data_IF_903543890469
#
_entry.id   IF_903543890469
#
_cell.length_a   1.000
_cell.length_b   1.000
_cell.length_c   1.000
_cell.angle_alpha   90.00
_cell.angle_beta   90.00
_cell.angle_gamma   90.00
#
_symmetry.space_group_name_H-M   'P 1'
#
loop_
_entity.id
_entity.type
_entity.pdbx_description
1 polymer ?
#
# COMPACT_ATOMS: atom_id res chain seq x y z
N UNK A 1 2.26 24.47 4.81
CA UNK A 1 1.97 23.32 5.96
C UNK A 1 1.61 22.43 5.22
N UNK A 2 0.77 21.94 3.93
CA UNK A 2 0.47 20.84 3.52
C UNK A 2 1.61 20.14 2.52
N UNK A 3 2.90 21.27 2.07
CA UNK A 3 3.69 20.55 1.11
C UNK A 3 4.33 19.42 2.33
N UNK A 4 4.50 19.69 3.50
CA UNK A 4 5.37 19.07 4.17
C UNK A 4 4.56 17.78 4.87
N UNK A 5 3.42 17.57 4.73
CA UNK A 5 2.14 16.72 5.13
C UNK A 5 2.41 15.72 4.10
N UNK A 6 2.48 15.80 2.73
CA UNK A 6 2.68 15.08 1.78
C UNK A 6 3.89 14.03 1.96
N UNK A 7 4.85 15.19 2.12
CA UNK A 7 6.29 14.00 1.98
C UNK A 7 6.45 13.12 3.07
N UNK A 8 6.00 13.80 4.46
CA UNK A 8 5.74 12.33 5.23
C UNK A 8 5.13 11.49 4.98
N UNK A 9 4.09 11.42 4.57
CA UNK A 9 2.80 10.41 4.09
C UNK A 9 3.53 9.56 2.86
N UNK A 10 4.46 10.27 2.32
CA UNK A 10 5.35 9.33 1.21
C UNK A 10 6.58 8.66 1.99
N UNK A 11 7.31 9.13 2.79
CA UNK A 11 8.19 8.62 3.51
C UNK A 11 7.47 7.26 4.37
N UNK A 12 6.82 7.57 5.20
CA UNK A 12 5.72 6.68 6.17
C UNK A 12 5.37 5.59 5.16
N UNK A 13 4.88 5.92 4.13
CA UNK A 13 4.00 4.82 2.57
C UNK A 13 5.39 3.81 2.14
N UNK A 14 6.86 4.47 2.10
CA UNK A 14 7.91 3.79 1.84
C UNK A 14 8.17 3.03 2.43
N UNK A 15 8.39 3.28 3.74
CA UNK A 15 8.75 2.08 5.34
C UNK A 15 7.59 1.12 5.28
N UNK A 16 6.50 1.44 5.03
CA UNK A 16 5.58 0.92 5.42
C UNK A 16 5.26 -0.33 4.10
N UNK A 17 5.17 0.00 2.87
CA UNK A 17 5.67 -0.58 1.64
C UNK A 17 6.47 -1.64 1.56
N UNK A 18 7.61 -1.45 2.11
CA UNK A 18 9.20 -2.12 2.31
C UNK A 18 8.32 -3.46 3.45
N UNK A 19 7.84 -3.37 4.44
CA UNK A 19 7.21 -4.10 5.43
C UNK A 19 6.10 -4.94 4.78
N UNK A 20 5.02 -4.57 4.00
CA UNK A 20 4.42 -5.00 3.19
C UNK A 20 4.68 -6.13 2.39
N UNK A 21 5.79 -5.71 1.62
CA UNK A 21 6.49 -6.38 0.86
C UNK A 21 7.51 -7.81 1.27
N UNK A 22 7.91 -7.43 2.55
CA UNK A 22 8.20 -8.83 3.36
C UNK A 22 7.21 -9.53 4.02
N UNK A 23 5.96 -9.21 4.64
CA UNK A 23 4.93 -9.64 4.89
C UNK A 23 4.67 -10.11 3.97
N UNK A 24 4.08 -9.63 2.92
CA UNK A 24 3.63 -10.77 1.14
C UNK A 24 4.49 -11.76 1.18
N UNK A 25 5.50 -11.90 1.10
CA UNK A 25 6.73 -13.17 0.55
C UNK A 25 6.35 -14.27 1.48
N UNK A 26 6.25 -13.70 3.47
CA UNK A 26 5.76 -14.77 4.28
C UNK A 26 4.58 -15.12 4.26
N UNK A 27 3.62 -14.73 2.99
CA UNK A 27 2.00 -15.07 3.48
C UNK A 27 1.13 -14.47 4.40
N UNK A 28 1.85 -13.88 4.90
CA UNK A 28 1.18 -12.99 6.35
C UNK A 28 -0.59 -12.17 5.50
N UNK A 29 -1.80 -12.86 5.97
CA UNK A 29 -2.68 -11.96 5.21
C UNK A 29 -3.29 -11.05 6.14
N UNK A 30 -3.27 -11.61 7.39
CA UNK A 30 -4.05 -10.22 8.30
C UNK A 30 -3.00 -9.05 8.34
N UNK A 31 -2.36 -8.60 8.64
CA UNK A 31 -1.03 -7.52 8.55
C UNK A 31 -1.07 -6.73 7.48
N UNK A 32 -1.25 -7.61 6.36
CA UNK A 32 -1.27 -6.73 4.94
C UNK A 32 -2.33 -6.15 4.84
N UNK A 33 -3.49 -6.40 5.37
CA UNK A 33 -4.99 -5.79 4.66
C UNK A 33 -5.04 -4.47 5.61
N UNK A 34 -4.45 -4.74 6.84
CA UNK A 34 -4.60 -3.78 8.21
C UNK A 34 -3.68 -2.30 7.95
N UNK A 35 -2.59 -2.99 7.62
CA UNK A 35 -1.33 -2.29 7.05
C UNK A 35 -1.86 -1.67 5.36
N UNK A 36 -2.25 -1.76 4.59
CA UNK A 36 -2.93 -1.36 3.23
C UNK A 36 -3.94 -0.50 3.75
N UNK A 37 -4.96 -0.55 4.57
CA UNK A 37 -5.94 0.32 4.89
C UNK A 37 -5.67 1.14 5.56
N UNK A 38 -4.41 1.35 6.37
CA UNK A 38 -3.89 2.63 7.12
C UNK A 38 -3.50 3.77 6.35
N UNK A 39 -2.56 2.94 5.31
CA UNK A 39 -1.93 3.93 4.46
C UNK A 39 -2.68 4.58 3.67
N UNK A 40 -3.69 4.10 3.20
CA UNK A 40 -4.63 4.35 2.11
C UNK A 40 -5.53 5.97 2.68
N UNK A 41 -6.51 5.52 4.26
CA UNK A 41 -6.63 6.19 4.94
C UNK A 41 -5.18 7.79 5.20
N UNK A 42 -4.21 7.30 5.19
CA UNK A 42 -2.97 8.67 5.28
C UNK A 42 -3.34 9.32 4.03
N UNK A 43 -3.43 8.70 2.74
CA UNK A 43 -3.46 9.33 1.55
C UNK A 43 -4.57 10.16 1.42
N UNK A 44 -5.78 9.35 1.76
CA UNK A 44 -7.08 10.42 1.86
C UNK A 44 -7.11 11.80 2.66
N UNK A 45 -6.57 11.61 3.61
CA UNK A 45 -6.36 12.88 4.72
C UNK A 45 -5.06 13.85 4.20
N UNK A 46 -4.22 13.31 3.11
CA UNK A 46 -2.99 14.23 2.45
C UNK A 46 -3.79 14.36 1.40
N UNK A 47 -5.17 14.79 0.78
CA UNK A 47 -5.48 14.70 -0.17
C UNK A 47 -5.08 14.26 -1.99
N UNK A 48 -3.80 12.96 -1.85
CA UNK A 48 -2.83 12.48 -2.94
C UNK A 48 -3.99 11.61 -3.33
N UNK A 49 -4.84 12.33 -4.42
CA UNK A 49 -6.02 11.34 -4.96
C UNK A 49 -5.22 10.67 -5.88
N UNK A 50 -4.33 10.97 -7.05
CA UNK A 50 -3.73 10.52 -7.84
C UNK A 50 -3.07 9.07 -7.55
N UNK A 51 -2.46 8.97 -6.15
CA UNK A 51 -2.04 7.71 -5.31
C UNK A 51 -3.12 6.67 -4.89
N UNK A 52 -4.33 7.34 -4.78
CA UNK A 52 -5.14 6.97 -3.76
C UNK A 52 -6.00 6.11 -4.75
N UNK A 53 -6.03 6.66 -5.97
CA UNK A 53 -7.16 6.14 -7.15
C UNK A 53 -6.19 4.72 -7.79
N UNK A 54 -4.85 4.96 -7.73
CA UNK A 54 -3.82 3.62 -8.24
C UNK A 54 -4.35 2.52 -6.99
N UNK A 55 -4.45 2.97 -5.85
CA UNK A 55 -4.51 1.99 -4.45
C UNK A 55 -5.67 0.98 -4.52
N UNK A 56 -7.04 2.19 -5.08
CA UNK A 56 -8.18 2.10 -4.82
C UNK A 56 -8.51 0.41 -5.24
N UNK A 57 -8.46 -0.37 -6.23
CA UNK A 57 -8.34 -1.49 -6.85
C UNK A 57 -8.20 -2.64 -5.81
N UNK A 58 -6.70 -2.20 -5.34
CA UNK A 58 -6.11 -3.68 -4.72
C UNK A 58 -6.94 -2.96 -3.20
N UNK A 59 -7.60 -1.85 -2.34
CA UNK A 59 -8.41 -2.15 -1.35
C UNK A 59 -9.33 -2.52 -1.40
N UNK A 60 -10.68 -2.58 -2.53
CA UNK A 60 -11.34 -3.03 -3.04
C UNK A 60 -11.58 -4.62 -3.41
N UNK A 61 -10.28 -4.97 -3.52
CA UNK A 61 -10.19 -5.90 -3.64
C UNK A 61 -10.24 -6.96 -2.28
N UNK A 62 -9.22 -6.30 -1.20
CA UNK A 62 -9.04 -6.89 0.36
C UNK A 62 -10.22 -6.71 0.49
N UNK A 63 -11.17 -5.57 0.59
CA UNK A 63 -12.73 -5.69 1.00
C UNK A 63 -13.12 -6.58 0.35
N UNK A 64 -13.22 -7.18 -0.68
CA UNK A 64 -13.89 -8.05 -1.62
C UNK A 64 -13.92 -9.62 -0.85
N UNK A 65 -12.64 -9.51 -1.12
CA UNK A 65 -12.23 -10.83 -0.48
C UNK A 65 -12.55 -11.07 1.02
N UNK A 66 -12.54 -10.14 1.58
CA UNK A 66 -12.87 -10.31 3.22
C UNK A 66 -14.47 -10.70 3.05
N UNK A 67 -15.24 -10.22 2.50
CA UNK A 67 -16.58 -10.03 2.48
C UNK A 67 -16.92 -11.40 1.53
N UNK A 68 -16.04 -12.30 1.07
CA UNK A 68 -16.50 -12.94 0.30
C UNK A 68 -16.10 -14.65 0.18
N UNK A 69 -15.10 -14.41 1.79
CA UNK A 69 -15.15 -15.45 2.57
C UNK A 69 -15.87 -16.49 3.12
N UNK A 70 -16.82 -17.89 2.72
CA UNK A 70 -17.35 -18.37 3.60
C UNK A 70 -16.66 -18.54 5.00
N UNK A 71 -17.56 -18.65 5.95
CA UNK A 71 -17.38 -18.82 7.75
C UNK A 71 -16.25 -19.72 7.66
N UNK A 72 -15.19 -19.07 8.59
CA UNK A 72 -13.90 -19.62 9.00
C UNK A 72 -14.40 -20.53 10.76
N UNK A 73 -13.61 -21.53 10.71
CA UNK A 73 -13.55 -22.27 12.32
C UNK A 73 -13.14 -21.31 13.21
N UNK A 74 -12.33 -20.30 13.06
CA UNK A 74 -11.69 -19.05 13.81
C UNK A 74 -11.02 -18.14 12.92
N UNK A 75 -11.24 -17.08 13.31
CA UNK A 75 -10.54 -15.33 12.50
C UNK A 75 -9.67 -15.93 12.26
N UNK A 76 -9.47 -16.10 11.07
CA UNK A 76 -8.04 -15.98 10.57
C UNK A 76 -7.00 -17.57 10.20
N UNK A 77 -8.05 -18.35 10.63
CA UNK A 77 -7.48 -19.67 10.33
C UNK A 77 -8.43 -20.44 9.56
N UNK A 78 -8.14 -20.70 8.30
CA UNK A 78 -8.28 -22.04 7.30
C UNK A 78 -7.83 -23.66 7.52
N UNK A 79 -8.77 -24.38 7.23
CA UNK A 79 -8.47 -26.11 7.32
C UNK A 79 -7.34 -26.24 6.69
N UNK A 80 -6.29 -26.74 7.17
CA UNK A 80 -4.96 -27.06 6.24
C UNK A 80 -5.20 -27.62 5.06
N UNK A 81 -6.32 -28.90 4.76
CA UNK A 81 -6.78 -29.69 4.17
C UNK A 81 -6.91 -28.74 2.67
N UNK A 82 -8.14 -27.73 3.12
CA UNK A 82 -9.00 -26.84 2.36
C UNK A 82 -7.83 -26.07 1.31
N UNK A 83 -6.61 -25.32 2.12
CA UNK A 83 -5.76 -24.42 1.72
C UNK A 83 -4.36 -25.64 0.89
N UNK A 84 -3.80 -26.69 0.98
CA UNK A 84 -3.32 -27.74 0.82
C UNK A 84 -3.95 -28.05 -0.85
N UNK A 85 -4.93 -27.91 -1.08
CA UNK A 85 -5.33 -28.63 -2.16
C UNK A 85 -4.81 -28.05 -3.73
N UNK A 86 -4.15 -28.61 -4.35
CA UNK A 86 -3.94 -27.93 -5.48
C UNK A 86 -4.12 -27.03 -6.37
N UNK A 87 -5.08 -26.61 -6.66
CA UNK A 87 -6.01 -25.93 -7.45
C UNK A 87 -6.30 -24.88 -6.39
N UNK A 88 -6.37 -24.72 -5.47
CA UNK A 88 -6.45 -23.94 -4.04
C UNK A 88 -4.81 -23.05 -3.97
N UNK A 89 -4.15 -24.15 -3.46
CA UNK A 89 -2.49 -23.46 -3.82
C UNK A 89 -2.53 -22.58 -4.82
N UNK A 90 -2.38 -23.22 -6.03
CA UNK A 90 -2.10 -22.64 -7.33
C UNK A 90 -2.97 -21.35 -7.49
N UNK A 91 -4.15 -21.13 -7.25
CA UNK A 91 -4.84 -19.43 -7.09
C UNK A 91 -4.25 -18.89 -6.08
N UNK A 92 -3.89 -19.10 -4.90
CA UNK A 92 -3.61 -18.54 -4.09
C UNK A 92 -1.68 -17.87 -4.04
N UNK A 93 -1.14 -18.90 -4.59
CA UNK A 93 -0.01 -18.55 -4.84
C UNK A 93 0.07 -17.40 -6.35
N UNK A 94 -0.88 -17.44 -7.27
CA UNK A 94 -1.21 -16.60 -7.93
C UNK A 94 -1.29 -15.10 -7.44
N UNK A 95 -2.39 -15.19 -6.87
CA UNK A 95 -2.92 -14.02 -5.53
C UNK A 95 -1.88 -13.49 -5.29
N UNK A 96 -1.16 -14.36 -4.82
CA UNK A 96 0.46 -13.78 -3.65
C UNK A 96 1.20 -12.64 -5.07
N UNK A 97 1.45 -13.28 -6.28
CA UNK A 97 2.69 -13.18 -6.98
C UNK A 97 1.52 -11.61 -7.31
N UNK A 98 0.17 -11.63 -7.60
CA UNK A 98 0.11 -10.57 -8.09
C UNK A 98 -0.16 -9.41 -7.11
N UNK A 99 -0.23 -9.39 -5.81
CA UNK A 99 0.07 -8.54 -5.05
C UNK A 99 1.14 -7.97 -4.92
N UNK A 100 2.64 -9.12 -4.35
CA UNK A 100 3.54 -8.85 -4.27
C UNK A 100 4.19 -7.80 -5.92
N UNK A 101 3.73 -7.84 -6.63
CA UNK A 101 3.93 -7.57 -7.95
C UNK A 101 3.66 -5.66 -8.53
N UNK A 102 2.50 -5.55 -7.17
CA UNK A 102 1.36 -4.56 -7.37
C UNK A 102 2.34 -3.66 -6.52
N UNK A 103 2.58 -4.25 -5.40
CA UNK A 103 3.27 -3.29 -3.98
C UNK A 103 4.73 -3.29 -4.51
N UNK A 104 5.33 -3.64 -5.27
CA UNK A 104 6.65 -3.18 -6.08
C UNK A 104 6.81 -2.38 -7.05
N UNK A 105 5.67 -2.36 -7.50
CA UNK A 105 5.21 -1.41 -8.58
C UNK A 105 4.84 -0.29 -8.10
N UNK A 106 4.06 -0.37 -6.90
CA UNK A 106 3.74 0.98 -6.01
C UNK A 106 5.24 1.66 -5.41
N UNK A 107 5.66 0.57 -4.58
CA UNK A 107 7.49 1.06 -4.43
C UNK A 107 7.85 2.02 -4.96
N UNK A 108 7.86 2.13 -6.30
CA UNK A 108 8.41 3.15 -7.12
C UNK A 108 8.01 4.58 -7.72
N UNK A 109 6.40 4.35 -7.40
CA UNK A 109 5.48 4.91 -7.41
C UNK A 109 6.14 5.78 -6.15
N UNK A 110 5.73 6.00 -5.27
CA UNK A 110 6.25 6.32 -3.87
C UNK A 110 7.64 6.83 -3.68
N UNK A 111 8.61 6.10 -3.85
CA UNK A 111 9.97 6.62 -4.30
C UNK A 111 9.90 7.91 -5.38
N UNK A 112 9.11 7.63 -6.77
CA UNK A 112 9.04 8.78 -7.48
C UNK A 112 8.33 10.09 -6.46
N UNK A 113 7.29 10.00 -6.14
CA UNK A 113 6.15 10.71 -5.12
C UNK A 113 7.17 11.35 -4.55
N UNK A 114 7.64 11.30 -3.45
CA UNK A 114 8.74 11.43 -2.79
C UNK A 114 9.69 12.99 -3.19
N UNK A 115 10.73 11.99 -4.48
CA UNK A 115 11.25 13.03 -5.35
C UNK A 115 11.02 13.69 -5.76
N UNK A 116 9.90 13.90 -6.66
CA UNK A 116 9.16 15.04 -7.02
C UNK A 116 8.44 16.27 -5.76
N UNK A 117 8.20 15.72 -4.82
CA UNK A 117 7.99 16.77 -3.69
C UNK A 117 8.96 17.05 -3.39
N UNK A 118 10.05 16.58 -3.03
CA UNK A 118 11.21 16.68 -2.54
C UNK A 118 11.66 18.07 -3.51
N UNK A 119 11.93 17.68 -4.89
CA UNK A 119 12.39 18.73 -5.52
C UNK A 119 11.28 20.10 -5.63
N UNK A 120 9.89 20.18 -5.38
CA UNK A 120 9.31 21.02 -5.51
C UNK A 120 9.64 22.23 -4.03
N UNK A 121 9.21 21.44 -2.87
CA UNK A 121 10.04 21.62 -1.65
C UNK A 121 10.81 22.84 -1.96
N UNK A 122 11.85 22.65 -2.60
CA UNK A 122 13.26 23.10 -2.71
C UNK A 122 12.83 24.39 -3.69
N UNK A 123 12.19 24.33 -4.67
CA UNK A 123 12.02 25.09 -6.05
C UNK A 123 10.89 26.26 -5.03
N UNK A 124 10.30 25.68 -4.28
CA UNK A 124 9.47 26.66 -3.25
C UNK A 124 10.07 27.52 -2.34
N UNK A 125 10.94 26.66 -1.99
CA UNK A 125 11.86 27.40 -0.88
C UNK A 125 12.51 28.76 -1.30
N UNK A 126 13.18 28.01 -2.62
CA UNK A 126 14.21 29.50 -3.31
C UNK A 126 13.36 30.36 -3.93
N UNK A 127 12.05 30.48 -4.36
CA UNK A 127 11.37 31.20 -4.54
C UNK A 127 11.34 32.38 -3.68
N UNK A 128 10.72 31.72 -2.11
CA UNK A 128 10.75 32.56 -1.36
C UNK A 128 11.49 33.38 -0.85
N UNK A 129 12.73 32.55 -0.71
CA UNK A 129 14.44 33.53 -0.64
C UNK A 129 14.38 34.60 -1.55
N UNK A 130 14.53 34.13 -2.67
CA UNK A 130 14.11 35.47 -3.66
C UNK A 130 13.68 36.24 -3.56
N UNK A 131 12.00 36.10 -3.34
CA UNK A 131 11.27 37.24 -2.98
C UNK A 131 11.59 38.20 -1.73
N UNK A 132 11.97 37.87 -0.61
CA UNK A 132 12.59 39.00 0.57
C UNK A 132 13.78 39.44 0.43
N UNK A 133 14.35 39.31 -0.79
CA UNK A 133 15.27 40.28 -1.34
C UNK A 133 14.99 41.36 -2.69
#
# INVERSE_FOLDING_TARGET
MAFTFAAFCYMLALLLTAALIFFAIWHLVLPEYLIHFFFCVMFFCAAEWLTLCLNLPLLAYHVWRYMSRPVMSCPGLYDPTTIMNADILAYCQKEGWCKLAFYLLSFFYYLYGYVFIFQLYFSALYFSFVSTE
#
